data_IF_890105357657
#
_entry.id   IF_890105357657
#
_cell.length_a   1.000
_cell.length_b   1.000
_cell.length_c   1.000
_cell.angle_alpha   90.00
_cell.angle_beta   90.00
_cell.angle_gamma   90.00
#
_symmetry.space_group_name_H-M   'P 1'
#
loop_
_entity.id
_entity.type
_entity.pdbx_description
1 polymer ?
#
# COMPACT_ATOMS: atom_id res chain seq x y z
N UNK A 1 0.54 -54.01 14.59
CA UNK A 1 -0.31 -52.72 14.83
C UNK A 1 0.84 -51.53 14.86
N UNK A 2 2.27 -52.04 15.60
CA UNK A 2 3.01 -51.04 15.14
C UNK A 2 3.78 -50.26 13.69
N UNK A 3 3.47 -50.81 12.83
CA UNK A 3 3.78 -50.81 11.69
C UNK A 3 2.92 -49.72 10.55
N UNK A 4 1.71 -49.60 11.27
CA UNK A 4 0.69 -48.62 10.46
C UNK A 4 1.14 -47.57 11.11
N UNK A 5 1.10 -47.34 12.49
CA UNK A 5 1.21 -46.26 13.33
C UNK A 5 2.50 -45.28 12.67
N UNK A 6 3.31 -46.50 12.54
CA UNK A 6 4.15 -45.67 11.91
C UNK A 6 4.30 -45.24 10.47
N UNK A 7 3.74 -45.81 9.58
CA UNK A 7 3.34 -45.42 7.99
C UNK A 7 2.44 -44.10 8.54
N UNK A 8 1.34 -43.88 9.38
CA UNK A 8 0.80 -42.77 9.69
C UNK A 8 1.73 -41.13 10.39
N UNK A 9 2.33 -41.59 11.20
CA UNK A 9 3.55 -40.91 11.49
C UNK A 9 4.40 -40.53 10.34
N UNK A 10 5.14 -40.86 9.30
CA UNK A 10 5.32 -40.54 8.45
C UNK A 10 5.01 -39.84 7.08
N UNK A 11 3.47 -39.83 7.00
CA UNK A 11 2.76 -39.43 6.37
C UNK A 11 2.79 -37.90 6.86
N UNK A 12 2.32 -37.85 8.82
CA UNK A 12 2.08 -36.63 9.18
C UNK A 12 3.04 -35.85 9.25
N UNK A 13 4.69 -36.13 8.98
CA UNK A 13 5.72 -35.51 8.94
C UNK A 13 5.58 -34.99 7.51
N UNK A 14 5.42 -35.90 6.55
CA UNK A 14 5.64 -35.43 4.92
C UNK A 14 4.78 -34.06 4.76
N UNK A 15 3.48 -34.19 5.48
CA UNK A 15 2.37 -33.36 5.79
C UNK A 15 2.64 -32.27 6.02
N UNK A 16 3.32 -32.16 7.24
CA UNK A 16 3.82 -30.62 8.14
C UNK A 16 4.83 -30.26 7.56
N UNK A 17 5.95 -31.04 6.56
CA UNK A 17 7.25 -30.25 5.71
C UNK A 17 6.53 -29.87 4.66
N UNK A 18 5.64 -30.17 4.13
CA UNK A 18 4.76 -29.12 3.17
C UNK A 18 3.95 -28.09 3.32
N UNK A 19 3.58 -27.97 4.18
CA UNK A 19 2.62 -26.54 4.91
C UNK A 19 3.63 -25.96 5.38
N UNK A 20 4.58 -26.22 6.44
CA UNK A 20 6.32 -25.26 6.51
C UNK A 20 6.81 -24.66 5.37
N UNK A 21 7.00 -25.63 4.14
CA UNK A 21 7.19 -25.02 3.11
C UNK A 21 6.07 -23.77 2.23
N UNK A 22 5.20 -24.24 1.83
CA UNK A 22 3.80 -22.81 1.47
C UNK A 22 3.79 -22.01 2.75
N UNK A 23 3.63 -21.80 3.79
CA UNK A 23 3.75 -20.90 4.60
C UNK A 23 4.93 -20.02 4.32
N UNK A 24 6.84 -20.53 3.96
CA UNK A 24 7.53 -20.12 3.66
C UNK A 24 7.24 -19.00 2.07
N UNK A 25 6.78 -19.56 1.26
CA UNK A 25 6.40 -19.25 0.00
C UNK A 25 5.43 -17.99 0.33
N UNK A 26 4.56 -17.96 0.93
CA UNK A 26 3.45 -17.33 1.41
C UNK A 26 3.62 -15.81 2.13
N UNK A 27 4.79 -16.32 2.99
CA UNK A 27 5.35 -15.33 3.41
C UNK A 27 6.57 -14.32 3.02
N UNK A 28 7.33 -15.04 2.11
CA UNK A 28 8.33 -14.42 0.44
C UNK A 28 7.23 -13.67 0.12
N UNK A 29 6.17 -14.19 -0.55
CA UNK A 29 4.88 -13.32 -1.08
C UNK A 29 4.63 -11.85 -1.21
N UNK A 30 4.22 -12.20 0.12
CA UNK A 30 3.67 -11.36 0.80
C UNK A 30 4.07 -10.48 1.16
N UNK A 31 5.56 -10.38 1.56
CA UNK A 31 6.81 -9.58 2.11
C UNK A 31 7.13 -8.42 0.41
N UNK A 32 7.44 -9.15 -0.80
CA UNK A 32 7.41 -8.71 -1.91
C UNK A 32 6.34 -8.15 -2.31
N UNK A 33 5.19 -8.38 -2.71
CA UNK A 33 3.89 -7.63 -2.50
C UNK A 33 3.71 -5.80 -1.82
N UNK A 34 3.53 -5.98 -0.40
CA UNK A 34 4.28 -5.22 0.41
C UNK A 34 5.36 -4.22 -0.13
N UNK A 35 6.56 -4.34 -0.25
CA UNK A 35 7.60 -3.95 -1.15
C UNK A 35 7.18 -2.93 -2.66
N UNK A 36 6.30 -3.85 -2.98
CA UNK A 36 5.98 -3.46 -4.44
C UNK A 36 5.14 -2.06 -4.46
N UNK A 37 4.23 -2.29 -3.29
CA UNK A 37 3.25 -1.19 -2.70
C UNK A 37 3.80 -0.36 -2.16
N UNK A 38 5.10 -0.23 -1.15
CA UNK A 38 5.49 0.58 -0.74
C UNK A 38 5.96 1.83 -1.79
N UNK A 39 7.21 0.56 -2.95
CA UNK A 39 7.30 1.51 -3.88
C UNK A 39 6.82 2.28 -5.09
N UNK A 40 5.56 1.86 -4.92
CA UNK A 40 4.44 2.45 -6.22
C UNK A 40 4.05 3.88 -5.25
N UNK A 41 3.66 3.49 -3.59
CA UNK A 41 3.15 4.62 -2.98
C UNK A 41 4.43 5.78 -3.09
N UNK A 42 5.56 5.35 -2.62
CA UNK A 42 6.46 6.27 -2.47
C UNK A 42 6.75 7.02 -4.22
N UNK A 43 6.74 6.44 -4.49
CA UNK A 43 6.70 7.06 -6.91
C UNK A 43 5.94 7.82 -6.60
N UNK A 44 4.22 7.43 -6.52
CA UNK A 44 2.98 8.55 -6.61
C UNK A 44 3.12 9.48 -5.95
N UNK A 45 4.21 9.59 -4.23
CA UNK A 45 3.80 10.87 -3.65
C UNK A 45 5.19 11.81 -4.02
N UNK A 46 6.34 11.68 -5.01
CA UNK A 46 7.07 12.13 -4.88
C UNK A 46 6.58 12.77 -6.42
N UNK A 47 5.78 11.91 -6.93
CA UNK A 47 5.41 12.66 -8.58
C UNK A 47 4.27 13.94 -8.14
N UNK A 48 3.54 13.62 -7.62
CA UNK A 48 2.57 14.49 -6.93
C UNK A 48 3.06 15.87 -6.02
N UNK A 49 3.92 15.34 -5.20
CA UNK A 49 5.05 16.59 -4.90
C UNK A 49 6.10 17.64 -5.71
N UNK A 50 6.41 16.86 -6.57
CA UNK A 50 6.90 17.43 -7.70
C UNK A 50 6.17 18.49 -8.39
N UNK A 51 4.50 17.71 -8.56
CA UNK A 51 3.89 18.75 -9.33
C UNK A 51 3.47 19.82 -8.24
N UNK A 52 2.90 19.46 -7.37
CA UNK A 52 2.87 20.62 -6.65
C UNK A 52 3.71 21.92 -6.12
N UNK A 53 5.13 21.43 -5.93
CA UNK A 53 6.34 22.47 -6.13
C UNK A 53 6.10 23.06 -7.18
N UNK A 54 5.91 22.39 -8.47
CA UNK A 54 5.88 22.91 -9.72
C UNK A 54 4.92 24.12 -9.83
N UNK A 55 3.39 23.80 -9.89
CA UNK A 55 2.44 24.25 -9.90
C UNK A 55 1.95 25.59 -8.97
N UNK A 56 2.85 25.40 -7.64
CA UNK A 56 2.26 26.78 -6.58
C UNK A 56 4.13 27.52 -6.61
N UNK A 57 5.22 27.18 -7.49
CA UNK A 57 5.62 27.21 -7.08
C UNK A 57 6.57 27.59 -5.28
N UNK A 58 6.43 26.65 -4.68
CA UNK A 58 6.29 26.52 -3.27
C UNK A 58 7.43 25.99 -2.81
N UNK A 59 8.84 25.47 -3.52
CA UNK A 59 9.76 24.32 -3.35
C UNK A 59 11.09 25.11 -2.39
N UNK A 60 10.17 26.46 -2.03
CA UNK A 60 11.25 27.27 -0.68
C UNK A 60 10.27 26.58 0.37
N UNK A 61 9.33 26.08 0.83
CA UNK A 61 8.78 26.06 1.64
C UNK A 61 9.07 24.82 2.31
N UNK A 62 9.19 25.22 3.76
CA UNK A 62 9.26 23.77 4.59
C UNK A 62 7.82 23.49 4.62
N UNK A 63 7.31 22.04 5.28
CA UNK A 63 6.43 20.87 5.20
C UNK A 63 5.14 21.57 6.38
N UNK A 64 5.51 22.64 7.46
CA UNK A 64 5.11 22.75 8.04
C UNK A 64 4.17 24.48 7.33
N UNK A 65 4.83 24.67 6.58
CA UNK A 65 4.48 26.20 5.66
C UNK A 65 3.44 25.49 4.14
N UNK A 66 4.10 24.66 3.88
CA UNK A 66 3.44 23.58 2.99
C UNK A 66 1.90 23.39 3.73
N UNK A 67 1.64 22.64 4.68
CA UNK A 67 0.70 22.24 5.23
C UNK A 67 -0.09 23.27 5.52
N UNK A 68 0.19 24.75 6.20
CA UNK A 68 -0.33 25.49 6.48
C UNK A 68 -0.77 26.14 4.97
N UNK A 69 0.02 26.81 4.07
CA UNK A 69 -0.70 27.14 2.59
C UNK A 69 -1.71 26.04 2.12
N UNK A 70 -1.73 24.63 2.22
CA UNK A 70 -2.64 23.79 1.42
C UNK A 70 -3.65 24.18 2.26
N UNK A 71 -3.82 24.22 3.66
CA UNK A 71 -4.82 24.76 4.46
C UNK A 71 -5.75 25.60 3.80
N UNK A 72 -4.91 26.64 3.66
CA UNK A 72 -5.76 27.79 3.27
C UNK A 72 -6.21 27.24 1.23
N UNK A 73 -5.39 26.90 0.39
CA UNK A 73 -6.25 26.57 -0.43
C UNK A 73 -7.41 25.36 -0.50
N UNK A 74 -7.08 24.64 0.23
CA UNK A 74 -8.33 23.30 0.73
C UNK A 74 -9.53 23.64 0.26
N UNK A 75 -9.65 24.90 1.09
CA UNK A 75 -11.68 25.53 0.87
C UNK A 75 -12.01 26.05 -0.42
N UNK A 76 -10.62 26.71 -1.23
CA UNK A 76 -10.65 27.04 -2.31
C UNK A 76 -10.81 26.01 -3.31
N UNK A 77 -10.03 24.84 -2.94
CA UNK A 77 -10.25 23.66 -4.24
C UNK A 77 -11.48 22.83 -3.83
N UNK A 78 -11.94 22.65 -3.04
CA UNK A 78 -13.36 22.10 -2.65
C UNK A 78 -14.31 23.29 -3.40
N UNK A 79 -14.57 24.41 -3.54
CA UNK A 79 -15.43 25.01 -3.38
C UNK A 79 -15.12 25.13 -5.26
N UNK A 80 -14.29 25.16 -6.12
CA UNK A 80 -14.63 25.39 -7.14
C UNK A 80 -13.46 23.88 -7.71
N UNK A 81 -14.17 22.66 -7.57
CA UNK A 81 -13.87 21.61 -7.96
C UNK A 81 -14.74 21.61 -9.32
N UNK A 82 -13.88 21.16 -10.11
CA UNK A 82 -14.82 20.69 -11.77
C UNK A 82 -15.50 19.52 -11.23
N UNK A 83 -17.23 19.45 -11.86
CA UNK A 83 -18.03 18.33 -11.87
C UNK A 83 -16.68 16.85 -11.90
N UNK A 84 -16.31 16.97 -13.02
CA UNK A 84 -15.66 15.54 -13.66
C UNK A 84 -14.60 15.14 -12.87
N UNK A 85 -14.31 15.87 -11.53
CA UNK A 85 -13.74 15.46 -10.48
C UNK A 85 -14.23 14.89 -8.91
N UNK A 86 -15.87 15.61 -9.07
CA UNK A 86 -16.58 15.15 -7.94
C UNK A 86 -16.61 13.92 -8.17
N UNK A 87 -16.27 13.18 -6.86
CA UNK A 87 -16.75 11.52 -7.29
C UNK A 87 -18.07 11.40 -6.92
N UNK A 88 -18.96 10.66 -8.14
CA UNK A 88 -20.36 10.42 -7.61
C UNK A 88 -20.33 9.61 -6.01
N UNK A 89 -20.70 10.22 -5.27
CA UNK A 89 -21.39 9.44 -3.90
C UNK A 89 -22.03 8.73 -4.43
N UNK A 90 -21.87 7.35 -4.76
CA UNK A 90 -22.55 6.19 -4.76
C UNK A 90 -23.28 6.06 -3.23
N UNK A 91 -24.30 6.41 -3.59
CA UNK A 91 -25.16 6.77 -2.30
C UNK A 91 -25.59 5.25 -2.38
N UNK A 92 -24.96 3.94 -1.11
CA UNK A 92 -25.23 3.24 -0.76
C UNK A 92 -26.13 2.48 0.39
#
# INVERSE_FOLDING_TARGET
MSSYIQRLNQQKQKLQEKINHEERIIKQQTYLQRSKERKARTRRLIQKGALLEKYFEIDNLSVAETEDFLKQFSGYVKAHKLEKYRKKEESH
#
